data_IF_815468797345
#
_entry.id   IF_815468797345
#
_cell.length_a   1.000
_cell.length_b   1.000
_cell.length_c   1.000
_cell.angle_alpha   90.00
_cell.angle_beta   90.00
_cell.angle_gamma   90.00
#
_symmetry.space_group_name_H-M   'P 1'
#
loop_
_entity.id
_entity.type
_entity.pdbx_description
1 polymer ?
#
# COMPACT_ATOMS: atom_id res chain seq x y z
N UNK A 1 10.81 0.41 -46.08
CA UNK A 1 9.79 0.96 -45.07
C UNK A 1 9.21 0.41 -44.13
N UNK A 2 8.41 -0.08 -44.63
CA UNK A 2 6.76 -0.95 -44.00
C UNK A 2 7.35 -2.35 -42.67
N UNK A 3 8.55 -2.82 -43.36
CA UNK A 3 9.14 -3.99 -42.57
C UNK A 3 9.94 -3.30 -41.40
N UNK A 4 10.77 -1.93 -41.44
CA UNK A 4 11.51 -1.32 -40.95
C UNK A 4 10.97 -0.99 -39.63
N UNK A 5 9.14 -0.34 -40.17
CA UNK A 5 8.50 0.27 -38.87
C UNK A 5 8.26 -0.78 -38.21
N UNK A 6 7.48 -2.28 -38.89
CA UNK A 6 7.12 -3.45 -37.78
C UNK A 6 8.21 -3.70 -36.90
N UNK A 7 9.33 -3.74 -37.47
CA UNK A 7 10.41 -4.56 -36.32
C UNK A 7 10.75 -3.27 -35.20
N UNK A 8 10.58 -1.85 -35.52
CA UNK A 8 10.18 -0.88 -34.44
C UNK A 8 9.55 -0.77 -33.43
N UNK A 9 8.27 -0.99 -33.82
CA UNK A 9 7.44 -1.47 -32.86
C UNK A 9 7.34 -2.66 -32.65
N UNK A 10 7.91 -3.82 -32.67
CA UNK A 10 7.57 -4.90 -32.12
C UNK A 10 8.77 -4.77 -31.27
N UNK A 11 9.95 -4.23 -31.05
CA UNK A 11 11.34 -4.05 -30.22
C UNK A 11 10.71 -2.99 -29.54
N UNK A 12 9.93 -1.79 -29.74
CA UNK A 12 9.21 -1.34 -28.96
C UNK A 12 8.68 -1.78 -27.82
N UNK A 13 7.87 -2.76 -28.27
CA UNK A 13 6.71 -3.59 -27.58
C UNK A 13 7.01 -4.47 -26.68
N UNK A 14 8.08 -5.09 -26.86
CA UNK A 14 8.92 -5.72 -25.85
C UNK A 14 9.62 -5.22 -24.94
N UNK A 15 10.39 -4.19 -25.38
CA UNK A 15 10.67 -3.47 -23.89
C UNK A 15 9.38 -2.64 -23.00
N UNK A 16 8.70 -2.49 -23.51
CA UNK A 16 7.62 -2.13 -22.51
C UNK A 16 6.92 -3.27 -22.10
N UNK A 17 6.53 -4.18 -22.24
CA UNK A 17 6.70 -5.65 -21.64
C UNK A 17 7.28 -6.39 -20.80
N UNK A 18 8.70 -6.17 -21.18
CA UNK A 18 10.27 -6.20 -20.21
C UNK A 18 10.01 -5.12 -18.87
N UNK A 19 9.97 -4.25 -19.11
CA UNK A 19 9.85 -2.70 -18.01
C UNK A 19 8.68 -2.81 -17.00
N UNK A 20 7.38 -3.44 -17.60
CA UNK A 20 6.53 -3.96 -16.74
C UNK A 20 6.55 -5.46 -15.65
N UNK A 21 7.64 -6.13 -15.65
CA UNK A 21 7.47 -7.14 -15.27
C UNK A 21 8.94 -7.24 -14.13
N UNK A 22 9.45 -6.10 -14.32
CA UNK A 22 10.95 -5.68 -13.67
C UNK A 22 10.61 -5.14 -12.34
N UNK A 23 9.75 -4.47 -12.34
CA UNK A 23 9.67 -3.22 -11.08
C UNK A 23 9.58 -4.28 -9.90
N UNK A 24 10.24 -4.17 -8.83
CA UNK A 24 10.11 -4.93 -7.47
C UNK A 24 8.95 -4.07 -7.34
N UNK A 25 8.32 -4.96 -6.59
CA UNK A 25 6.81 -4.52 -5.74
C UNK A 25 7.97 -3.39 -4.64
N UNK A 26 7.28 -1.99 -4.70
CA UNK A 26 7.40 -0.90 -3.99
C UNK A 26 7.02 -1.79 -1.93
N UNK A 27 8.31 -1.67 -1.49
CA UNK A 27 7.81 -2.19 0.09
C UNK A 27 7.90 -1.15 0.62
N UNK A 28 6.54 -1.08 1.83
CA UNK A 28 6.47 -0.13 2.87
C UNK A 28 7.29 -0.42 3.91
N UNK A 29 7.46 0.00 4.84
CA UNK A 29 8.33 -0.50 6.01
C UNK A 29 6.83 -0.79 6.99
N UNK A 30 6.78 -1.54 7.45
CA UNK A 30 5.46 -2.77 7.79
C UNK A 30 4.90 -1.16 8.99
N UNK A 31 5.08 -0.34 9.21
CA UNK A 31 4.83 0.72 10.08
C UNK A 31 3.81 2.07 9.06
N UNK A 32 3.76 1.86 7.88
CA UNK A 32 3.94 2.89 6.78
C UNK A 32 2.68 2.26 6.23
N UNK A 33 2.29 1.00 6.23
CA UNK A 33 1.10 0.41 5.78
C UNK A 33 -0.56 0.93 6.13
N UNK A 34 -1.05 1.06 7.88
CA UNK A 34 -2.14 1.68 7.96
C UNK A 34 -2.34 2.93 7.10
N UNK A 35 -1.23 4.23 7.05
CA UNK A 35 -0.78 5.66 6.08
C UNK A 35 -1.22 5.32 5.43
N UNK A 36 -0.82 4.41 4.38
CA UNK A 36 -0.97 4.06 3.01
C UNK A 36 -2.34 3.82 3.02
N UNK A 37 -3.22 2.62 3.62
CA UNK A 37 -4.43 2.04 3.70
C UNK A 37 -5.00 3.35 3.52
N UNK A 38 -5.15 4.18 4.47
CA UNK A 38 -5.86 5.35 5.11
C UNK A 38 -5.73 6.42 3.92
N UNK A 39 -4.80 6.66 3.53
CA UNK A 39 -4.69 7.61 1.93
C UNK A 39 -5.57 7.19 0.74
N UNK A 40 -4.98 5.64 0.71
CA UNK A 40 -5.98 5.02 -0.70
C UNK A 40 -7.29 5.15 -0.36
N UNK A 41 -7.64 5.19 0.49
CA UNK A 41 -9.27 5.07 0.94
C UNK A 41 -9.99 5.72 1.35
N UNK A 42 -8.83 7.08 1.39
CA UNK A 42 -9.53 8.80 1.79
C UNK A 42 -10.10 8.51 3.15
N UNK A 43 -9.62 7.39 4.60
CA UNK A 43 -10.30 7.78 5.74
C UNK A 43 -9.22 7.96 6.62
N UNK A 44 -9.44 8.14 7.85
CA UNK A 44 -8.42 7.72 8.48
C UNK A 44 -7.68 7.18 8.81
N UNK A 45 -6.38 7.11 9.65
CA UNK A 45 -5.95 5.79 10.19
C UNK A 45 -6.94 5.04 11.41
N UNK A 46 -7.29 5.76 12.31
CA UNK A 46 -8.53 5.26 13.35
C UNK A 46 -9.53 4.09 12.94
N UNK A 47 -10.54 4.70 11.39
CA UNK A 47 -10.66 3.87 10.47
C UNK A 47 -10.51 2.84 10.19
N UNK A 48 -9.25 2.56 9.73
CA UNK A 48 -8.65 1.54 9.27
C UNK A 48 -8.24 0.45 10.90
N UNK A 49 -8.23 0.93 11.72
CA UNK A 49 -7.83 0.52 13.01
C UNK A 49 -9.71 -0.35 13.50
N UNK A 50 -10.31 0.59 13.13
CA UNK A 50 -11.68 0.07 13.35
C UNK A 50 -12.56 -1.19 12.48
N UNK A 51 -11.62 -1.23 10.87
CA UNK A 51 -12.27 -1.74 9.93
C UNK A 51 -10.96 -3.05 10.52
N UNK A 52 -10.26 -3.20 10.50
CA UNK A 52 -9.35 -4.08 11.01
C UNK A 52 -9.69 -4.58 12.46
N UNK A 53 -10.23 -4.64 13.39
CA UNK A 53 -11.11 -4.58 14.21
C UNK A 53 -11.98 -5.49 14.10
N UNK A 54 -13.04 -5.12 12.90
CA UNK A 54 -14.25 -5.54 12.99
C UNK A 54 -14.08 -7.10 12.28
N UNK A 55 -13.01 -7.45 10.97
CA UNK A 55 -12.43 -8.24 11.04
C UNK A 55 -12.27 -9.36 11.58
N UNK A 56 -11.68 -8.61 12.96
CA UNK A 56 -10.90 -9.65 14.43
C UNK A 56 -12.08 -9.96 15.55
N UNK A 57 -12.93 -9.28 15.00
CA UNK A 57 -14.23 -9.40 16.48
C UNK A 57 -13.87 -8.63 17.68
N UNK A 58 -12.81 -7.72 17.60
CA UNK A 58 -12.32 -6.86 18.79
C UNK A 58 -13.36 -6.05 19.38
N UNK A 59 -13.79 -5.47 20.56
CA UNK A 59 -14.53 -4.54 21.14
C UNK A 59 -13.52 -2.85 21.31
N UNK A 60 -14.71 -2.38 20.57
CA UNK A 60 -13.77 -0.67 20.45
C UNK A 60 -12.86 -0.17 21.79
N UNK A 61 -13.24 -0.82 22.48
CA UNK A 61 -12.18 -0.14 24.04
C UNK A 61 -11.00 -0.53 23.85
N UNK A 62 -10.99 -1.66 23.13
CA UNK A 62 -10.06 -2.65 22.96
C UNK A 62 -8.98 -1.49 21.54
N UNK A 63 -9.98 -1.36 20.30
CA UNK A 63 -9.23 -0.75 19.29
C UNK A 63 -9.01 0.74 19.54
N UNK A 64 -9.56 1.63 21.01
CA UNK A 64 -9.15 3.13 21.47
C UNK A 64 -7.63 2.79 22.11
N UNK A 65 -7.50 1.79 23.16
CA UNK A 65 -6.41 0.96 24.24
C UNK A 65 -4.69 0.74 22.65
N UNK A 66 -5.50 0.42 21.89
CA UNK A 66 -4.07 0.07 20.64
C UNK A 66 -4.23 0.84 20.15
N UNK A 67 -4.98 2.32 19.66
CA UNK A 67 -4.99 3.24 18.72
C UNK A 67 -3.63 4.05 20.00
N UNK A 68 -4.18 4.59 21.12
CA UNK A 68 -3.46 5.31 21.70
C UNK A 68 -2.32 4.83 21.84
N UNK A 69 -1.84 3.26 21.87
CA UNK A 69 -1.02 2.63 22.61
C UNK A 69 0.07 3.11 20.91
N UNK A 70 -0.55 2.82 20.04
CA UNK A 70 -0.67 3.19 18.59
C UNK A 70 0.62 4.35 18.61
N UNK A 71 -0.17 5.53 18.56
CA UNK A 71 0.11 7.45 19.49
C UNK A 71 1.91 7.45 19.75
N UNK A 72 1.39 6.83 21.14
CA UNK A 72 2.56 7.11 21.92
C UNK A 72 3.76 6.20 21.39
N UNK A 73 3.79 5.31 20.47
CA UNK A 73 5.14 4.29 20.74
C UNK A 73 5.73 3.97 19.25
N UNK A 74 4.41 4.46 18.23
CA UNK A 74 4.69 3.98 17.02
C UNK A 74 4.76 3.11 16.44
N UNK A 75 4.41 1.64 17.61
CA UNK A 75 4.01 0.55 17.27
C UNK A 75 2.73 -0.18 16.84
N UNK A 76 2.62 -0.64 16.02
CA UNK A 76 1.23 -1.46 15.08
C UNK A 76 1.10 -2.52 15.80
N UNK A 77 -0.48 -2.58 16.51
CA UNK A 77 -0.36 -3.87 16.67
C UNK A 77 -0.72 -5.16 15.12
N UNK A 78 -0.84 -6.21 15.52
CA UNK A 78 -0.26 -7.36 14.22
C UNK A 78 -1.65 -7.34 13.67
N UNK A 79 -2.53 -7.44 14.52
CA UNK A 79 -3.86 -7.37 13.74
C UNK A 79 -4.54 -6.60 11.87
N UNK A 80 -3.71 -5.38 12.76
CA UNK A 80 -3.81 -4.20 11.83
C UNK A 80 -3.21 -4.35 10.38
N UNK A 81 -1.93 -4.60 11.20
CA UNK A 81 -1.04 -4.78 9.96
C UNK A 81 -1.26 -6.08 8.89
N UNK A 82 -1.65 -6.92 9.90
CA UNK A 82 -2.30 -7.97 8.99
C UNK A 82 -2.92 -7.56 7.85
N UNK A 83 -4.24 -6.55 8.55
CA UNK A 83 -5.09 -6.25 7.53
C UNK A 83 -5.05 -5.22 6.68
N UNK A 84 -3.98 -4.43 7.11
CA UNK A 84 -3.67 -3.53 6.13
C UNK A 84 -2.77 -4.09 4.81
N UNK A 85 -1.86 -4.91 5.01
CA UNK A 85 -0.98 -5.63 3.90
C UNK A 85 -1.75 -6.71 3.11
N UNK A 86 -2.89 -6.97 3.64
CA UNK A 86 -4.02 -7.91 2.70
C UNK A 86 -4.72 -7.22 1.76
N UNK A 87 -5.15 -5.48 2.20
CA UNK A 87 -6.02 -4.66 1.47
C UNK A 87 -5.11 -4.15 0.67
N UNK A 88 -3.87 -3.89 1.38
CA UNK A 88 -3.76 -2.84 0.17
C UNK A 88 -3.27 -3.04 -1.29
N UNK A 89 -3.60 -2.60 -2.36
CA UNK A 89 -3.13 -2.88 -3.42
C UNK A 89 -1.74 -2.14 -3.81
N UNK A 90 -1.00 -2.89 -4.99
CA UNK A 90 0.67 -2.73 -4.88
C UNK A 90 0.50 -1.19 -5.81
N UNK A 91 -0.76 -0.75 -6.29
CA UNK A 91 -0.94 0.60 -7.16
C UNK A 91 -0.88 1.39 -6.59
N UNK A 92 -1.88 1.66 -4.99
CA UNK A 92 -1.84 2.12 -4.07
C UNK A 92 -0.76 2.55 -3.08
N UNK A 93 0.03 1.49 -2.86
CA UNK A 93 1.90 2.04 -2.41
C UNK A 93 2.73 2.45 -3.23
N UNK A 94 2.25 2.75 -4.32
CA UNK A 94 3.48 3.60 -5.37
C UNK A 94 2.97 4.76 -5.59
N UNK A 95 1.61 5.27 -5.64
CA UNK A 95 1.24 6.36 -5.31
C UNK A 95 1.45 7.07 -3.83
N UNK A 96 1.32 6.31 -2.95
CA UNK A 96 1.70 6.57 -1.41
C UNK A 96 3.37 6.99 -1.90
N UNK A 97 3.74 5.81 -2.12
CA UNK A 97 5.45 6.27 -2.20
C UNK A 97 5.60 7.22 -3.17
N UNK A 98 5.15 7.70 -4.13
CA UNK A 98 5.38 9.02 -5.14
C UNK A 98 4.86 10.12 -4.49
N UNK A 99 3.59 10.45 -3.42
CA UNK A 99 3.75 11.58 -2.86
C UNK A 99 4.39 11.64 -1.38
N UNK A 100 4.57 10.80 -0.77
CA UNK A 100 5.79 10.83 0.46
C UNK A 100 7.50 10.88 0.31
N UNK A 101 7.71 10.29 -1.01
CA UNK A 101 9.43 10.68 -1.28
C UNK A 101 9.43 11.97 -1.62
N UNK A 102 8.28 13.07 -2.61
CA UNK A 102 9.08 13.64 -2.75
C UNK A 102 8.79 15.20 -2.37
N UNK A 103 9.06 15.21 -0.69
CA UNK A 103 9.23 15.83 -0.02
C UNK A 103 10.32 15.23 0.81
#
# INVERSE_FOLDING_TARGET
MVVFLALTLAYLAGLLLLGRSRRPAPALAYEEYPSCLAFARRCSVYEVFQHAAADWRFSGAKVEADFQRYLRSGSLPHYVCRYARREVRTEEIRLYLLITRRW
#
